data_IF_446107715744
#
_entry.id   IF_446107715744
#
_cell.length_a   1.000
_cell.length_b   1.000
_cell.length_c   1.000
_cell.angle_alpha   90.00
_cell.angle_beta   90.00
_cell.angle_gamma   90.00
#
_symmetry.space_group_name_H-M   'P 1'
#
loop_
_entity.id
_entity.type
_entity.pdbx_description
1 polymer ?
#
# COMPACT_ATOMS: atom_id res chain seq x y z
N UNK A 1 -27.47 3.35 -27.20
CA UNK A 1 -26.41 2.32 -27.38
C UNK A 1 -25.20 1.97 -26.19
N UNK A 2 -25.64 1.32 -25.64
CA UNK A 2 -24.99 1.03 -24.42
C UNK A 2 -23.94 -0.58 -24.41
N UNK A 3 -22.53 -0.12 -24.83
CA UNK A 3 -21.89 -1.27 -24.93
C UNK A 3 -21.30 -0.84 -23.35
N UNK A 4 -21.46 -1.79 -21.93
CA UNK A 4 -21.56 -1.76 -20.87
C UNK A 4 -19.85 -2.12 -20.42
N UNK A 5 -20.27 -1.80 -19.54
CA UNK A 5 -19.05 -1.42 -17.72
C UNK A 5 -18.14 -2.85 -17.63
N UNK A 6 -17.77 -3.64 -18.81
CA UNK A 6 -17.14 -4.99 -18.71
C UNK A 6 -16.24 -5.28 -18.87
N UNK A 7 -15.53 -4.02 -19.24
CA UNK A 7 -13.96 -4.08 -20.08
C UNK A 7 -12.83 -4.16 -18.69
N UNK A 8 -13.55 -3.46 -17.89
CA UNK A 8 -11.90 -3.01 -16.80
C UNK A 8 -12.03 -4.05 -15.88
N UNK A 9 -12.73 -5.26 -16.01
CA UNK A 9 -12.82 -5.95 -14.94
C UNK A 9 -11.43 -7.36 -14.98
N UNK A 10 -11.46 -7.82 -16.39
CA UNK A 10 -10.16 -8.77 -16.51
C UNK A 10 -9.36 -8.07 -16.63
N UNK A 11 -8.83 -6.74 -16.39
CA UNK A 11 -7.44 -5.94 -16.45
C UNK A 11 -7.11 -5.63 -14.79
N UNK A 12 -8.88 -5.61 -13.82
CA UNK A 12 -8.72 -5.67 -12.70
C UNK A 12 -7.49 -7.18 -12.13
N UNK A 13 -8.57 -8.32 -12.60
CA UNK A 13 -7.25 -9.66 -12.26
C UNK A 13 -5.82 -9.47 -12.95
N UNK A 14 -5.90 -9.40 -13.79
CA UNK A 14 -4.60 -9.28 -14.61
C UNK A 14 -3.76 -8.18 -13.80
N UNK A 15 -3.75 -7.22 -13.64
CA UNK A 15 -3.14 -6.61 -13.36
C UNK A 15 -2.98 -6.94 -11.40
N UNK A 16 -4.12 -7.33 -10.68
CA UNK A 16 -3.63 -8.06 -9.24
C UNK A 16 -2.61 -9.05 -9.72
N UNK A 17 -3.06 -9.99 -10.44
CA UNK A 17 -1.74 -11.30 -10.65
C UNK A 17 -0.38 -10.93 -11.02
N UNK A 18 -0.34 -10.20 -11.76
CA UNK A 18 1.12 -9.10 -11.99
C UNK A 18 2.07 -8.67 -10.70
N UNK A 19 0.91 -7.58 -9.50
CA UNK A 19 1.54 -7.17 -8.35
C UNK A 19 1.71 -8.84 -7.63
N UNK A 20 1.07 -9.90 -7.64
CA UNK A 20 1.37 -10.90 -6.65
C UNK A 20 2.62 -11.82 -7.31
N UNK A 21 3.01 -11.78 -8.48
CA UNK A 21 3.96 -12.24 -9.04
C UNK A 21 5.22 -11.43 -8.54
N UNK A 22 4.67 -10.37 -8.56
CA UNK A 22 6.27 -9.28 -8.24
C UNK A 22 6.05 -9.30 -6.82
N UNK A 23 5.50 -9.27 -6.07
CA UNK A 23 4.91 -9.55 -4.43
C UNK A 23 5.68 -10.95 -3.86
N UNK A 24 5.46 -12.08 -4.69
CA UNK A 24 6.41 -12.89 -4.24
C UNK A 24 8.03 -13.32 -4.70
N UNK A 25 8.67 -12.49 -5.71
CA UNK A 25 9.39 -12.44 -5.82
C UNK A 25 10.08 -11.50 -5.23
N UNK A 26 9.50 -10.53 -4.53
CA UNK A 26 10.17 -9.25 -3.48
C UNK A 26 10.34 -10.08 -2.13
N UNK A 27 9.61 -10.96 -1.66
CA UNK A 27 8.95 -11.37 -0.46
C UNK A 27 9.58 -13.24 -0.43
N UNK A 28 10.00 -13.74 -1.48
CA UNK A 28 10.11 -15.36 -1.30
C UNK A 28 9.02 -16.14 -1.34
N UNK A 29 7.84 -15.81 -1.46
CA UNK A 29 6.60 -16.64 -1.57
C UNK A 29 6.64 -16.98 -2.57
N UNK A 30 5.50 -18.21 -2.74
CA UNK A 30 5.16 -19.09 -3.77
C UNK A 30 3.65 -18.96 -3.76
N UNK A 31 3.02 -17.89 -3.79
CA UNK A 31 1.63 -17.99 -3.67
C UNK A 31 1.19 -18.14 -5.56
N UNK A 32 0.01 -19.20 -5.72
CA UNK A 32 -0.10 -19.68 -6.83
C UNK A 32 -1.61 -18.31 -7.66
N UNK A 33 -2.21 -17.27 -6.72
CA UNK A 33 -3.01 -16.95 -7.20
C UNK A 33 -3.76 -16.25 -6.17
N UNK A 34 -5.27 -15.66 -6.33
CA UNK A 34 -5.96 -15.40 -5.08
C UNK A 34 -7.53 -16.50 -5.53
N UNK A 35 -7.63 -16.76 -4.38
CA UNK A 35 -9.21 -17.69 -4.12
C UNK A 35 -10.26 -17.32 -4.77
N UNK A 36 -11.24 -17.98 -5.43
CA UNK A 36 -12.61 -17.64 -5.87
C UNK A 36 -13.17 -16.54 -5.18
N UNK A 37 -13.36 -16.08 -3.58
CA UNK A 37 -13.88 -15.39 -2.89
C UNK A 37 -12.74 -13.98 -2.71
N UNK A 38 -11.27 -13.65 -3.10
CA UNK A 38 -10.78 -12.89 -2.59
C UNK A 38 -11.03 -12.26 -4.38
N UNK A 39 -11.13 -13.23 -5.32
CA UNK A 39 -11.11 -12.49 -6.91
C UNK A 39 -12.00 -12.05 -6.86
N UNK A 40 -13.19 -12.15 -6.82
CA UNK A 40 -14.46 -12.02 -6.70
C UNK A 40 -14.52 -10.39 -5.54
N UNK A 41 -13.94 -10.17 -5.01
CA UNK A 41 -13.68 -9.16 -3.54
C UNK A 41 -13.17 -8.33 -4.39
N UNK A 42 -11.75 -8.24 -5.21
CA UNK A 42 -10.81 -7.84 -5.86
C UNK A 42 -11.93 -6.83 -7.39
N UNK A 43 -12.68 -7.79 -7.89
CA UNK A 43 -13.58 -7.36 -8.70
C UNK A 43 -14.63 -6.71 -8.46
N UNK A 44 -15.21 -7.00 -7.16
CA UNK A 44 -16.02 -6.30 -6.34
C UNK A 44 -15.62 -4.58 -5.70
N UNK A 45 -14.46 -4.52 -5.69
CA UNK A 45 -14.38 -3.21 -4.94
C UNK A 45 -14.08 -2.09 -5.94
N UNK A 46 -14.06 -1.18 -5.88
CA UNK A 46 -14.66 0.28 -6.59
C UNK A 46 -12.80 1.14 -6.66
N UNK A 47 -12.13 0.45 -6.25
CA UNK A 47 -10.87 1.03 -6.48
C UNK A 47 -10.68 2.14 -6.85
N UNK A 48 -11.20 3.34 -5.38
CA UNK A 48 -10.74 4.84 -5.45
C UNK A 48 -9.72 5.41 -5.50
N UNK A 49 -8.61 5.49 -6.66
CA UNK A 49 -7.23 5.50 -6.65
C UNK A 49 -6.45 5.29 -7.53
N UNK A 50 -6.68 4.17 -8.12
CA UNK A 50 -5.81 3.45 -9.60
C UNK A 50 -5.44 2.18 -9.03
N UNK A 51 -4.05 1.45 -9.74
CA UNK A 51 -3.62 0.19 -9.62
C UNK A 51 -2.64 0.13 -8.48
N UNK A 52 -2.48 1.49 -7.60
CA UNK A 52 -1.18 1.87 -6.97
C UNK A 52 -1.97 0.89 -5.41
N UNK A 53 -3.00 1.13 -4.93
CA UNK A 53 -4.28 0.34 -4.39
C UNK A 53 -4.17 -0.86 -4.11
N UNK A 54 -4.41 -1.35 -5.39
CA UNK A 54 -4.23 -2.62 -5.61
C UNK A 54 -3.21 -3.38 -5.58
N UNK A 55 -1.94 -2.49 -5.68
CA UNK A 55 -0.64 -3.35 -5.88
C UNK A 55 -0.28 -3.75 -4.50
N UNK A 56 -0.88 -2.17 -3.61
CA UNK A 56 -0.11 -2.05 -1.83
C UNK A 56 -1.34 -3.43 -0.72
N UNK A 57 -2.42 -3.30 -1.28
CA UNK A 57 -3.60 -4.23 -0.86
C UNK A 57 -2.88 -5.80 -1.31
N UNK A 58 -2.55 -6.28 -2.41
CA UNK A 58 -2.06 -7.65 -3.07
C UNK A 58 -0.51 -7.52 -1.81
N UNK A 59 0.50 -7.10 -2.04
CA UNK A 59 1.34 -7.60 -1.49
C UNK A 59 1.08 -7.31 0.51
N UNK A 60 0.32 -6.63 0.36
CA UNK A 60 0.29 -6.89 2.14
C UNK A 60 -0.65 -8.40 2.06
N UNK A 61 -1.39 -8.71 1.78
CA UNK A 61 -2.33 -9.61 1.35
C UNK A 61 -1.06 -11.07 1.40
N UNK A 62 0.01 -11.23 0.52
CA UNK A 62 0.76 -11.88 -0.04
C UNK A 62 2.14 -12.08 1.41
N UNK A 63 1.91 -10.86 2.50
CA UNK A 63 2.79 -11.07 3.78
C UNK A 63 1.71 -11.68 4.40
N UNK A 64 0.51 -11.36 4.27
CA UNK A 64 -0.09 -12.34 5.48
C UNK A 64 -0.72 -13.54 5.24
N UNK A 65 -0.24 -14.03 3.86
CA UNK A 65 -0.94 -14.82 3.01
C UNK A 65 0.39 -16.41 3.92
N UNK A 66 -0.60 -17.38 4.52
CA UNK A 66 0.25 -18.15 4.53
C UNK A 66 0.11 -19.48 3.98
N UNK A 67 -0.32 -19.59 3.12
CA UNK A 67 -0.87 -20.83 2.14
C UNK A 67 -0.61 -20.30 0.66
N UNK A 68 -0.72 -21.17 -0.20
CA UNK A 68 -0.58 -20.84 -1.56
C UNK A 68 -1.68 -19.89 -2.15
N UNK A 69 -2.56 -19.49 -1.46
CA UNK A 69 -3.87 -18.41 -2.37
C UNK A 69 -3.54 -17.26 -1.42
N UNK A 70 -4.19 -16.47 -1.83
CA UNK A 70 -4.95 -15.12 -1.17
C UNK A 70 -5.95 -15.46 -0.81
N UNK A 71 -6.57 -15.75 0.21
CA UNK A 71 -7.98 -15.87 0.61
C UNK A 71 -8.56 -14.33 0.99
N UNK A 72 -9.89 -14.18 0.69
CA UNK A 72 -10.95 -13.16 1.43
C UNK A 72 -10.34 -12.54 2.50
N UNK A 73 -9.92 -13.32 3.75
CA UNK A 73 -9.47 -12.68 4.80
C UNK A 73 -8.68 -12.01 4.79
N UNK A 74 -7.41 -12.68 4.47
CA UNK A 74 -6.09 -11.61 4.07
C UNK A 74 -6.90 -10.05 3.27
N UNK A 75 -7.48 -9.94 2.40
CA UNK A 75 -8.30 -8.56 1.94
C UNK A 75 -9.08 -7.90 2.93
N UNK A 76 -10.03 -8.99 3.48
CA UNK A 76 -10.82 -8.17 4.69
C UNK A 76 -10.27 -7.57 5.72
N UNK A 77 -9.11 -8.16 6.18
CA UNK A 77 -8.12 -7.40 7.23
C UNK A 77 -7.68 -6.26 6.53
N UNK A 78 -7.56 -6.18 5.48
CA UNK A 78 -7.31 -4.61 5.42
C UNK A 78 -8.16 -3.73 4.87
N UNK A 79 -9.45 -3.80 4.74
CA UNK A 79 -10.50 -3.28 4.89
C UNK A 79 -11.17 -2.68 6.11
N UNK A 80 -10.68 -3.51 7.39
CA UNK A 80 -10.99 -2.65 8.74
C UNK A 80 -9.36 -1.65 8.66
N UNK A 81 -9.90 -0.55 9.27
CA UNK A 81 -9.18 0.56 9.42
C UNK A 81 -8.08 -0.15 11.08
N UNK A 82 -7.70 -0.91 10.92
CA UNK A 82 -6.67 -1.31 11.55
C UNK A 82 -5.35 -0.75 11.88
N UNK A 83 -4.94 -0.36 13.52
CA UNK A 83 -3.95 0.42 13.78
C UNK A 83 -2.36 0.47 12.61
N UNK A 84 -2.17 1.49 12.16
CA UNK A 84 -1.20 1.26 11.31
C UNK A 84 0.26 0.59 11.96
N UNK A 85 -0.11 -1.05 11.62
CA UNK A 85 1.41 -1.62 11.65
C UNK A 85 1.62 -2.16 10.17
N UNK A 86 2.78 -2.08 9.82
CA UNK A 86 3.74 -2.80 9.41
C UNK A 86 3.63 -2.19 7.37
N UNK A 87 4.57 -1.09 6.86
CA UNK A 87 5.03 -1.73 5.85
C UNK A 87 4.24 -1.21 4.81
N UNK A 88 4.45 -0.11 3.78
CA UNK A 88 4.17 0.60 2.19
C UNK A 88 3.33 1.30 2.69
N UNK A 89 3.42 2.42 2.53
CA UNK A 89 2.68 3.62 2.00
C UNK A 89 3.05 3.97 1.22
N UNK A 90 2.82 3.39 -0.51
CA UNK A 90 2.40 4.36 -1.62
C UNK A 90 2.09 4.97 -2.26
N UNK A 91 0.86 5.56 -1.14
CA UNK A 91 0.05 6.68 -2.04
C UNK A 91 0.09 8.04 -0.82
N UNK A 92 1.33 8.24 0.11
CA UNK A 92 1.50 9.34 0.23
C UNK A 92 2.74 10.06 0.58
N UNK A 93 3.82 8.94 -0.20
CA UNK A 93 5.06 9.89 0.03
C UNK A 93 5.40 11.04 -0.54
N UNK A 94 4.67 11.55 -1.78
CA UNK A 94 4.73 13.01 -1.95
C UNK A 94 3.99 14.35 -1.09
N UNK A 95 2.68 13.73 -0.47
CA UNK A 95 1.90 14.37 0.52
C UNK A 95 2.66 14.49 1.94
N UNK A 96 3.46 13.27 2.27
CA UNK A 96 4.02 13.15 3.43
C UNK A 96 5.28 13.86 3.49
N UNK A 97 5.99 13.73 2.00
CA UNK A 97 7.35 14.57 2.22
C UNK A 97 7.04 16.16 1.88
N UNK A 98 6.01 16.52 1.35
CA UNK A 98 5.44 18.12 1.89
C UNK A 98 5.28 18.18 3.08
N UNK A 99 4.77 17.13 3.77
CA UNK A 99 4.22 17.49 5.48
C UNK A 99 5.84 17.66 6.02
N UNK A 100 6.63 16.72 6.05
CA UNK A 100 7.94 16.61 6.58
C UNK A 100 8.75 17.97 6.23
N UNK A 101 8.58 18.30 4.78
CA UNK A 101 9.69 19.58 4.22
C UNK A 101 8.79 20.57 5.59
N UNK A 102 7.74 20.71 5.35
CA UNK A 102 6.56 22.01 6.14
C UNK A 102 7.32 21.88 7.59
N UNK A 103 6.80 20.82 8.42
CA UNK A 103 7.76 20.68 9.44
C UNK A 103 8.79 20.91 9.34
N UNK A 104 9.67 20.75 8.95
CA UNK A 104 10.82 21.54 9.06
C UNK A 104 11.36 22.89 8.52
N UNK A 105 10.58 23.14 7.90
CA UNK A 105 10.53 24.57 7.75
C UNK A 105 10.06 25.78 8.36
N UNK A 106 8.92 24.82 9.49
CA UNK A 106 8.57 25.67 10.56
C UNK A 106 8.92 25.51 11.59
N UNK A 107 10.03 24.71 11.76
CA UNK A 107 10.55 24.05 13.24
C UNK A 107 12.29 24.58 12.90
N UNK A 108 12.53 25.02 11.90
CA UNK A 108 14.14 25.69 11.73
C UNK A 108 15.06 24.68 11.20
N UNK A 109 14.64 23.69 10.60
CA UNK A 109 15.63 22.21 10.68
C UNK A 109 15.95 21.40 11.88
N UNK A 110 14.68 21.53 12.98
CA UNK A 110 14.87 20.86 13.75
C UNK A 110 14.34 19.66 13.49
N UNK A 111 14.79 18.69 13.94
CA UNK A 111 14.52 17.18 13.12
C UNK A 111 13.62 16.76 14.53
N UNK A 112 13.85 16.92 15.72
CA UNK A 112 12.94 16.58 16.97
C UNK A 112 11.51 17.43 16.78
N UNK A 113 11.85 18.42 16.88
CA UNK A 113 10.43 18.88 16.66
C UNK A 113 9.58 18.77 15.16
N UNK A 114 10.27 18.65 14.62
CA UNK A 114 9.19 18.15 13.30
C UNK A 114 8.72 16.79 13.68
N UNK A 115 9.26 15.72 13.83
CA UNK A 115 9.06 14.93 14.48
C UNK A 115 7.43 15.15 15.56
N UNK A 116 7.97 15.98 16.06
CA UNK A 116 6.69 15.98 17.43
C UNK A 116 5.53 16.88 16.52
N UNK A 117 5.85 17.72 15.35
CA UNK A 117 4.61 18.75 14.83
C UNK A 117 3.82 17.32 13.98
N UNK A 118 4.85 16.57 13.54
CA UNK A 118 3.82 15.40 12.51
C UNK A 118 3.40 14.59 13.70
N UNK A 119 3.35 14.20 14.72
CA UNK A 119 2.84 13.28 15.63
C UNK A 119 3.61 11.95 15.39
N UNK A 120 5.01 11.80 15.11
CA UNK A 120 6.05 10.38 14.30
C UNK A 120 6.57 10.23 15.64
N UNK A 121 7.25 9.10 15.92
CA UNK A 121 8.16 9.02 16.24
C UNK A 121 9.66 9.39 15.55
N UNK A 122 10.86 10.27 16.52
CA UNK A 122 12.35 10.26 16.09
C UNK A 122 12.65 9.35 14.67
N UNK A 123 12.71 7.97 14.95
CA UNK A 123 13.24 6.85 14.38
C UNK A 123 12.21 7.06 13.02
N UNK A 124 10.87 7.10 12.99
CA UNK A 124 10.27 6.85 11.96
C UNK A 124 10.57 8.32 10.88
N UNK A 125 10.89 8.82 11.58
CA UNK A 125 11.21 10.40 10.55
C UNK A 125 12.56 10.28 10.34
N UNK A 126 13.36 9.66 10.97
CA UNK A 126 15.13 9.56 10.24
C UNK A 126 14.51 8.42 8.82
N UNK A 127 14.20 7.30 9.19
CA UNK A 127 13.56 6.41 8.10
C UNK A 127 12.93 7.18 6.91
N UNK A 128 12.20 8.21 7.19
CA UNK A 128 11.32 9.12 6.16
C UNK A 128 12.23 9.90 5.39
N UNK A 129 13.05 10.78 6.17
CA UNK A 129 14.18 11.40 5.75
C UNK A 129 14.94 10.82 4.88
N UNK A 130 15.39 9.84 5.34
CA UNK A 130 16.60 8.69 4.10
C UNK A 130 15.85 8.51 3.15
N UNK A 131 14.80 8.07 3.34
CA UNK A 131 13.88 7.05 1.94
C UNK A 131 13.67 8.23 0.81
N UNK A 132 13.66 9.56 1.44
CA UNK A 132 13.33 10.47 0.57
C UNK A 132 14.62 11.32 0.08
N UNK A 133 15.35 10.95 0.47
CA UNK A 133 16.68 11.32 0.45
C UNK A 133 16.77 13.05 0.55
N UNK A 134 16.07 13.43 1.88
CA UNK A 134 15.81 14.80 2.20
C UNK A 134 17.17 14.85 3.43
N UNK A 135 17.96 15.50 2.23
CA UNK A 135 19.56 15.42 3.16
C UNK A 135 19.49 16.96 3.27
N UNK A 136 20.17 17.68 4.76
CA UNK A 136 20.21 19.12 5.04
C UNK A 136 21.11 19.70 3.97
#
# INVERSE_FOLDING_TARGET
GGLPIGDRREDILLFANFFLDQANREMDKQLTGFDDKASRALLEYPWPGNLRQMKNMVRRATLLAQGKFITINELNELKEPAPAIIGIPLRNEEAEKHQIIEALRQTGNNKSRAAQLLGIDRKTLYNKLKLYNISD
#
